data_IF_367008836231
#
_entry.id   IF_367008836231
#
_cell.length_a   1.000
_cell.length_b   1.000
_cell.length_c   1.000
_cell.angle_alpha   90.00
_cell.angle_beta   90.00
_cell.angle_gamma   90.00
#
_symmetry.space_group_name_H-M   'P 1'
#
loop_
_entity.id
_entity.type
_entity.pdbx_description
1 polymer ?
#
# COMPACT_ATOMS: atom_id res chain seq x y z
N UNK A 1 -19.46 -8.26 13.57
CA UNK A 1 -19.17 -8.46 12.64
C UNK A 1 -17.43 -7.74 13.21
N UNK A 2 -16.47 -8.79 12.55
CA UNK A 2 -15.00 -8.05 13.04
C UNK A 2 -14.51 -7.28 12.29
N UNK A 3 -13.99 -6.17 13.10
CA UNK A 3 -13.48 -4.49 11.58
C UNK A 3 -12.63 -5.12 12.67
N UNK A 4 -11.65 -5.96 12.37
CA UNK A 4 -10.40 -5.83 12.78
C UNK A 4 -9.11 -5.51 11.14
N UNK A 5 -8.49 -4.78 11.33
CA UNK A 5 -7.34 -4.50 10.72
C UNK A 5 -6.38 -5.42 10.33
N UNK A 6 -6.58 -6.01 9.16
CA UNK A 6 -5.35 -7.28 8.78
C UNK A 6 -4.24 -7.08 7.71
N UNK A 7 -4.28 -5.97 7.01
CA UNK A 7 -2.90 -5.34 6.87
C UNK A 7 -3.00 -3.56 7.19
N UNK A 8 -2.03 -3.79 7.62
CA UNK A 8 -1.83 -1.81 8.25
C UNK A 8 -0.14 -1.61 7.59
N UNK A 9 -0.19 -0.67 6.25
CA UNK A 9 0.87 0.41 5.99
C UNK A 9 1.00 1.50 6.71
N UNK A 10 2.43 1.80 6.85
CA UNK A 10 2.41 3.55 7.07
C UNK A 10 3.88 4.28 6.97
N UNK A 11 3.81 5.09 6.09
CA UNK A 11 5.31 5.58 5.55
C UNK A 11 5.84 5.19 4.61
N UNK A 12 5.15 3.96 4.10
CA UNK A 12 5.86 3.03 2.76
C UNK A 12 6.93 3.80 1.98
N UNK A 13 8.30 3.60 2.19
CA UNK A 13 8.85 4.23 0.94
C UNK A 13 9.92 3.64 0.42
N UNK A 14 10.20 3.11 -0.99
CA UNK A 14 10.99 2.81 -1.84
C UNK A 14 11.92 3.22 -2.45
N UNK A 15 12.96 2.65 -3.05
CA UNK A 15 13.68 2.99 -4.37
C UNK A 15 14.37 1.51 -4.42
N UNK A 16 14.35 1.47 -6.01
CA UNK A 16 14.82 0.80 -6.66
C UNK A 16 15.71 1.51 -7.82
N UNK A 17 17.16 0.90 -7.79
CA UNK A 17 18.36 1.24 -8.38
C UNK A 17 18.71 3.14 -7.70
N UNK A 18 18.55 3.29 -6.97
CA UNK A 18 18.96 4.85 -6.40
C UNK A 18 17.43 5.74 -6.41
N UNK A 19 16.51 5.13 -7.42
CA UNK A 19 15.39 6.08 -7.79
C UNK A 19 13.99 6.05 -6.84
N UNK A 20 13.38 6.67 -6.34
CA UNK A 20 12.05 6.33 -5.98
C UNK A 20 11.15 5.82 -6.48
N UNK A 21 10.22 5.04 -5.88
CA UNK A 21 9.32 4.31 -6.80
C UNK A 21 8.27 4.75 -5.62
N UNK A 22 8.01 4.30 -4.28
CA UNK A 22 7.21 4.48 -3.31
C UNK A 22 7.53 5.34 -2.22
N UNK A 23 6.52 6.66 -2.28
CA UNK A 23 6.98 7.92 -1.26
C UNK A 23 5.88 7.82 -0.36
N UNK A 24 6.19 7.39 0.62
CA UNK A 24 5.30 7.48 2.42
C UNK A 24 3.98 7.11 2.28
N UNK A 25 3.55 6.33 1.61
CA UNK A 25 2.37 5.82 1.47
C UNK A 25 2.00 4.82 2.42
N UNK A 26 0.12 5.41 3.34
CA UNK A 26 -0.24 4.40 4.03
C UNK A 26 -1.03 3.79 3.50
N UNK A 27 -1.53 2.45 4.22
CA UNK A 27 -2.52 1.58 3.57
C UNK A 27 -3.42 1.18 4.75
N UNK A 28 -4.86 1.11 4.80
CA UNK A 28 -5.27 0.00 5.92
C UNK A 28 -6.07 -0.71 4.98
N UNK A 29 -6.10 -2.58 5.30
CA UNK A 29 -6.98 -2.95 4.88
C UNK A 29 -8.29 -3.83 6.26
N UNK A 30 -9.23 -4.18 6.10
CA UNK A 30 -10.16 -4.68 7.30
C UNK A 30 -10.27 -5.66 6.80
N UNK A 31 -10.31 -6.74 7.69
CA UNK A 31 -11.02 -7.98 7.45
C UNK A 31 -12.63 -7.91 6.78
N UNK A 32 -12.46 -8.63 5.58
CA UNK A 32 -13.27 -9.43 4.49
C UNK A 32 -13.10 -7.87 3.55
N UNK A 33 -12.30 -6.80 3.41
CA UNK A 33 -12.57 -5.69 2.59
C UNK A 33 -11.77 -6.22 1.30
N UNK A 34 -12.57 -5.59 0.27
CA UNK A 34 -11.29 -5.83 -1.15
C UNK A 34 -10.80 -4.60 -1.81
N UNK A 35 -9.64 -4.49 -1.93
CA UNK A 35 -8.82 -3.31 -2.04
C UNK A 35 -8.17 -3.72 -3.59
N UNK A 36 -8.26 -2.79 -4.74
CA UNK A 36 -7.70 -2.68 -5.65
C UNK A 36 -6.86 -2.02 -5.62
N UNK A 37 -5.38 -2.12 -5.77
CA UNK A 37 -4.15 -1.18 -6.33
C UNK A 37 -4.31 -1.05 -7.82
N UNK A 38 -4.71 0.49 -8.61
CA UNK A 38 -4.36 0.55 -9.68
C UNK A 38 -3.21 1.53 -10.11
N UNK A 39 -2.75 1.50 -11.52
CA UNK A 39 -2.04 2.51 -11.57
C UNK A 39 -1.04 2.26 -13.19
N UNK A 40 -0.28 3.08 -14.15
CA UNK A 40 0.52 2.64 -14.67
C UNK A 40 1.63 1.69 -14.96
N UNK A 41 2.07 0.71 -15.52
CA UNK A 41 3.05 0.22 -15.66
C UNK A 41 4.16 1.14 -15.13
N UNK A 42 4.62 0.42 -13.96
CA UNK A 42 5.87 1.01 -13.17
C UNK A 42 5.37 2.24 -12.05
N UNK A 43 4.30 2.85 -11.95
CA UNK A 43 3.59 3.35 -10.94
C UNK A 43 4.06 3.19 -9.20
N UNK A 44 4.86 1.93 -9.13
CA UNK A 44 5.26 1.61 -7.65
C UNK A 44 5.24 -0.06 -7.82
#
# INVERSE_FOLDING_TARGET
>A
MNDSLVVTVRGLATRLGGRPVLEGIDLEVRRGEVVAIIGPSGGG
#
